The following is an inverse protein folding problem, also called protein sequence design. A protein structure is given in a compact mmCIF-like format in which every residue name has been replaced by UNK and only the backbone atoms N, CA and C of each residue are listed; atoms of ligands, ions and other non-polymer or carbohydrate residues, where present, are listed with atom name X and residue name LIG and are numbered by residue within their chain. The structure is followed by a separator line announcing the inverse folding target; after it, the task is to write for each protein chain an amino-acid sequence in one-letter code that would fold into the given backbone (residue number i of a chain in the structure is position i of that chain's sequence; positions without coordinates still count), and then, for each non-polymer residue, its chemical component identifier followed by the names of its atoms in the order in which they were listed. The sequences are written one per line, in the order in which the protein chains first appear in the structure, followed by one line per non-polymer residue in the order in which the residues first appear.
data_IF_414948102540
#
_entry.id   IF_414948102540
#
_cell.length_a   1.000
_cell.length_b   1.000
_cell.length_c   1.000
_cell.angle_alpha   90.00
_cell.angle_beta   90.00
_cell.angle_gamma   90.00
#
_symmetry.space_group_name_H-M   'P 1'
#
loop_
_entity.id
_entity.type
_entity.pdbx_description
1 polymer ?
#
# COMPACT_ATOMS: atom_id res chain seq x y z
N UNK A 1 71.60 -11.67 1.08
CA UNK A 1 70.21 -11.20 0.61
C UNK A 1 69.50 -11.75 0.09
N UNK A 2 68.12 -12.23 0.51
CA UNK A 2 67.08 -12.90 -0.39
C UNK A 2 65.36 -12.37 0.52
N UNK A 3 64.63 -11.36 -0.14
CA UNK A 3 63.89 -10.76 0.25
C UNK A 3 62.64 -11.79 -0.35
N UNK A 4 62.02 -11.88 0.45
CA UNK A 4 60.69 -12.64 0.31
C UNK A 4 59.54 -11.69 0.25
N UNK A 5 58.74 -10.95 -0.77
CA UNK A 5 57.61 -10.72 -0.87
C UNK A 5 56.02 -11.60 -1.10
N UNK A 6 55.82 -11.63 0.22
CA UNK A 6 54.37 -12.34 0.29
C UNK A 6 53.40 -11.60 -0.06
N UNK A 7 52.69 -11.89 -1.23
CA UNK A 7 51.45 -11.68 -1.80
C UNK A 7 50.39 -11.58 -0.87
N UNK A 8 49.72 -10.70 -0.81
CA UNK A 8 48.42 -10.66 -0.11
C UNK A 8 47.09 -11.03 -0.82
N UNK A 9 46.70 -11.70 -0.37
CA UNK A 9 44.80 -11.89 -1.75
C UNK A 9 44.55 -11.23 -0.82
N UNK A 10 43.87 -10.54 -1.74
CA UNK A 10 42.60 -9.61 -1.40
C UNK A 10 41.56 -10.52 -1.18
N UNK A 11 40.76 -10.44 -0.23
CA UNK A 11 39.77 -11.00 0.00
C UNK A 11 38.63 -10.27 -0.56
N UNK A 12 38.12 -10.38 -1.72
CA UNK A 12 36.57 -9.49 -1.73
C UNK A 12 35.83 -10.24 -0.84
N UNK A 13 35.33 -9.58 -0.06
CA UNK A 13 33.91 -10.08 1.16
C UNK A 13 32.99 -9.49 0.21
N UNK A 14 31.79 -9.80 0.01
CA UNK A 14 30.84 -9.59 -0.05
C UNK A 14 30.20 -8.60 0.77
N UNK A 15 29.77 -7.36 0.43
CA UNK A 15 29.05 -6.45 1.31
C UNK A 15 28.45 -7.15 2.16
N UNK A 16 27.98 -6.94 3.54
CA UNK A 16 27.50 -7.36 4.52
C UNK A 16 25.82 -6.45 4.41
N UNK A 17 24.94 -7.80 4.72
CA UNK A 17 24.00 -7.11 4.15
C UNK A 17 23.12 -6.14 5.07
N UNK A 18 22.38 -5.57 4.70
CA UNK A 18 21.84 -4.31 5.46
C UNK A 18 21.51 -4.25 6.52
N UNK A 19 22.43 -4.19 7.87
CA UNK A 19 21.33 -4.41 9.09
C UNK A 19 20.00 -3.64 9.14
N UNK A 20 19.09 -4.31 10.21
CA UNK A 20 18.05 -3.95 10.38
C UNK A 20 17.94 -2.60 11.10
N UNK A 21 18.20 -1.35 10.50
CA UNK A 21 18.15 -0.01 11.08
C UNK A 21 18.50 1.11 10.03
N UNK A 22 18.33 0.36 8.47
CA UNK A 22 18.60 1.62 7.81
C UNK A 22 17.25 1.48 6.60
N UNK A 23 16.01 1.76 7.03
CA UNK A 23 14.79 1.93 6.09
C UNK A 23 15.18 2.48 5.15
N UNK A 24 16.44 2.02 4.33
CA UNK A 24 16.21 2.58 3.00
C UNK A 24 15.01 2.35 2.15
N UNK A 25 14.33 3.76 1.54
CA UNK A 25 13.35 3.91 1.35
C UNK A 25 13.29 3.16 -0.21
N UNK A 26 12.31 2.70 -0.75
CA UNK A 26 12.11 1.78 -1.75
C UNK A 26 12.11 3.03 -3.19
N UNK A 27 13.08 3.17 -4.17
CA UNK A 27 12.94 4.21 -5.09
C UNK A 27 11.29 4.20 -5.81
N UNK A 28 10.99 5.11 -6.29
CA UNK A 28 9.39 5.78 -6.43
C UNK A 28 9.35 4.78 -8.12
N UNK A 29 10.08 4.40 -8.66
CA UNK A 29 10.63 4.14 -9.97
C UNK A 29 10.15 2.33 -9.72
N UNK A 30 10.98 1.91 -8.80
CA UNK A 30 10.29 0.24 -8.46
C UNK A 30 9.54 0.16 -8.14
N UNK A 31 8.83 1.00 -7.16
CA UNK A 31 7.44 0.93 -6.72
C UNK A 31 5.99 0.91 -7.79
N UNK A 32 6.12 1.77 -8.88
CA UNK A 32 5.91 2.24 -10.07
C UNK A 32 5.86 0.75 -10.68
N UNK A 33 6.64 0.36 -11.15
CA UNK A 33 7.32 -1.26 -11.35
C UNK A 33 5.64 -2.32 -11.19
N UNK A 34 6.41 -2.64 -9.90
CA UNK A 34 5.78 -3.49 -9.32
C UNK A 34 3.97 -3.64 -8.94
N UNK A 35 3.61 -1.96 -8.84
CA UNK A 35 2.41 -1.47 -9.34
C UNK A 35 1.74 -2.00 -10.16
N UNK A 36 2.50 -2.19 -11.98
CA UNK A 36 2.09 -2.53 -12.97
C UNK A 36 2.37 -4.36 -13.08
N UNK A 37 2.88 -4.58 -12.37
CA UNK A 37 3.49 -6.24 -12.45
C UNK A 37 1.99 -6.64 -11.69
N UNK A 38 1.39 -5.80 -10.29
CA UNK A 38 0.36 -6.24 -9.48
C UNK A 38 -1.05 -6.39 -10.43
N UNK A 39 -1.08 -5.18 -11.14
CA UNK A 39 -2.02 -4.70 -11.89
C UNK A 39 -2.12 -6.30 -12.75
N UNK A 40 -1.07 -6.39 -13.27
CA UNK A 40 -1.50 -7.42 -14.72
C UNK A 40 -1.53 -9.01 -13.97
N UNK A 41 -1.22 -9.48 -12.74
CA UNK A 41 -1.92 -10.31 -11.91
C UNK A 41 -3.35 -10.36 -11.49
N UNK A 42 -4.06 -8.95 -11.15
CA UNK A 42 -5.23 -8.57 -11.00
C UNK A 42 -6.55 -8.88 -12.41
N UNK A 43 -5.81 -8.97 -13.20
CA UNK A 43 -6.97 -9.17 -14.69
C UNK A 43 -6.42 -10.52 -15.11
N UNK A 44 -5.46 -11.08 -14.84
CA UNK A 44 -5.16 -12.54 -15.19
C UNK A 44 -5.84 -13.88 -14.08
N UNK A 45 -5.94 -12.96 -12.70
CA UNK A 45 -6.53 -14.19 -11.77
C UNK A 45 -6.93 -13.41 -10.85
N UNK A 46 -7.78 -12.54 -10.62
CA UNK A 46 -8.65 -11.27 -9.68
C UNK A 46 -8.68 -12.42 -8.59
N UNK A 47 -8.73 -13.93 -8.34
CA UNK A 47 -8.84 -14.23 -6.82
C UNK A 47 -7.99 -14.59 -6.18
N UNK A 48 -6.85 -14.72 -6.99
CA UNK A 48 -5.64 -15.32 -6.01
C UNK A 48 -4.86 -13.90 -5.24
N UNK A 49 -5.15 -14.51 -4.09
CA UNK A 49 -4.88 -13.55 -2.78
C UNK A 49 -3.86 -13.29 -2.53
N UNK A 50 -2.93 -14.05 -3.17
CA UNK A 50 -1.56 -13.81 -2.88
C UNK A 50 -1.06 -12.24 -3.61
N UNK A 51 -1.27 -12.00 -4.96
CA UNK A 51 -1.42 -10.67 -5.72
C UNK A 51 -2.18 -9.39 -4.87
N UNK A 52 -2.83 -10.04 -4.42
CA UNK A 52 -4.21 -8.88 -3.22
C UNK A 52 -2.72 -8.31 -2.13
N UNK A 53 -2.26 -9.28 -1.34
CA UNK A 53 -1.53 -9.26 0.01
C UNK A 53 -0.24 -8.64 -0.74
N UNK A 54 0.82 -8.84 -1.76
CA UNK A 54 2.02 -8.14 -2.18
C UNK A 54 1.36 -6.51 -2.22
N UNK A 55 0.39 -6.26 -3.20
CA UNK A 55 -0.36 -4.62 -3.44
C UNK A 55 -0.39 -4.42 -1.91
N UNK A 56 -0.75 -4.95 -0.72
CA UNK A 56 -1.45 -4.33 0.28
C UNK A 56 0.09 -3.92 0.61
N UNK A 57 1.18 -4.47 0.95
CA UNK A 57 2.62 -4.23 1.13
C UNK A 57 3.16 -3.36 0.48
N UNK A 58 2.99 -2.90 -0.98
CA UNK A 58 3.35 -1.79 -1.96
C UNK A 58 2.37 -1.10 -1.48
N UNK A 59 1.66 -0.65 -0.81
CA UNK A 59 0.52 0.61 -0.94
C UNK A 59 1.59 0.74 0.40
N UNK A 60 2.01 0.06 1.73
CA UNK A 60 2.53 -0.04 3.09
C UNK A 60 3.94 1.11 2.94
N UNK A 61 4.72 0.65 1.93
CA UNK A 61 5.83 0.92 1.44
C UNK A 61 5.39 2.27 0.86
N UNK A 62 4.54 2.53 0.07
CA UNK A 62 4.04 3.97 -0.61
C UNK A 62 3.57 4.99 0.72
N UNK A 63 3.28 4.36 1.62
CA UNK A 63 2.79 5.39 2.69
C UNK A 63 3.60 5.78 4.15
N UNK A 64 4.67 4.64 3.67
CA UNK A 64 6.34 5.20 4.74
C UNK A 64 7.13 5.94 4.12
N UNK A 65 7.06 6.02 2.66
CA UNK A 65 8.33 6.90 2.58
C UNK A 65 8.29 8.09 3.20
N UNK A 66 7.21 8.84 2.64
CA UNK A 66 7.43 10.55 3.33
C UNK A 66 7.57 10.43 4.74
N UNK A 67 7.64 9.39 5.85
CA UNK A 67 8.05 9.18 6.95
C UNK A 67 9.52 9.32 6.94
N UNK A 68 9.81 8.35 6.01
CA UNK A 68 11.53 8.18 6.00
C UNK A 68 12.64 9.27 5.88
N UNK A 69 11.91 10.06 4.82
CA UNK A 69 12.56 11.06 4.34
C UNK A 69 13.52 10.81 3.19
N UNK A 70 12.65 9.40 2.61
CA UNK A 70 13.73 8.93 1.51
C UNK A 70 13.53 9.48 0.20
N UNK A 71 13.97 10.31 -0.68
CA UNK A 71 14.04 9.94 -2.26
C UNK A 71 13.01 11.62 -2.48
N UNK A 72 13.00 12.59 -1.77
CA UNK A 72 11.85 13.27 -1.89
C UNK A 72 10.19 12.88 -2.53
N UNK A 73 9.83 11.66 -1.52
CA UNK A 73 8.50 11.62 -1.47
C UNK A 73 7.32 12.47 -0.76
N UNK A 74 6.32 12.91 -1.63
CA UNK A 74 5.67 13.54 -0.39
C UNK A 74 4.25 12.90 -0.41
N UNK A 75 3.66 13.53 0.83
CA UNK A 75 2.35 12.53 1.06
C UNK A 75 1.22 13.09 -0.33
N UNK A 76 2.01 14.51 -0.98
CA UNK A 76 1.15 14.06 -2.43
C UNK A 76 1.12 13.50 -3.07
N UNK A 77 2.66 12.50 -3.45
CA UNK A 77 2.68 11.32 -3.92
C UNK A 77 1.96 10.23 -3.33
N UNK A 78 2.36 10.57 -2.29
CA UNK A 78 1.57 8.96 -1.89
C UNK A 78 -0.07 8.94 -2.62
N UNK A 79 -0.45 10.27 -1.64
CA UNK A 79 -2.22 10.49 -2.78
C UNK A 79 -2.82 9.95 -3.92
N UNK A 80 -1.62 10.60 -4.54
CA UNK A 80 -1.69 10.40 -6.14
C UNK A 80 -1.54 8.36 -6.17
N UNK A 81 -0.77 8.00 -6.11
CA UNK A 81 -0.65 6.73 -5.84
C UNK A 81 -1.53 5.91 -5.48
N UNK A 82 -2.31 6.12 -4.20
CA UNK A 82 -3.45 5.62 -3.61
C UNK A 82 -4.63 6.11 -4.65
N UNK A 83 -5.01 6.97 -4.97
CA UNK A 83 -5.65 7.61 -5.84
C UNK A 83 -6.19 6.96 -7.64
N UNK A 84 -4.38 6.35 -8.27
CA UNK A 84 -4.61 5.49 -9.28
C UNK A 84 -4.85 3.95 -8.67
N UNK A 85 -4.49 3.75 -7.44
CA UNK A 85 -4.89 2.09 -7.78
C UNK A 85 -6.01 1.75 -6.85
N UNK A 86 -6.28 3.17 -6.64
CA UNK A 86 -8.34 2.85 -6.40
C UNK A 86 -8.83 3.07 -7.86
N UNK A 87 -8.56 3.44 -9.10
CA UNK A 87 -9.18 3.38 -10.12
C UNK A 87 -9.18 1.96 -10.71
N UNK A 88 -7.93 1.48 -10.90
CA UNK A 88 -7.61 0.03 -10.88
C UNK A 88 -8.39 -0.72 -10.21
N UNK A 89 -9.14 -0.65 -9.01
CA UNK A 89 -9.66 -1.32 -8.49
C UNK A 89 -11.39 -1.49 -9.27
N UNK A 90 -11.58 0.24 -8.99
CA UNK A 90 -13.30 0.41 -9.78
C UNK A 90 -12.65 -0.53 -11.84
N UNK A 91 -12.14 -0.18 -12.17
CA UNK A 91 -11.97 -0.62 -13.42
C UNK A 91 -12.22 -2.41 -13.32
N UNK A 92 -11.52 -3.05 -12.45
CA UNK A 92 -11.48 -4.21 -12.21
C UNK A 92 -13.26 -4.52 -11.63
N UNK A 93 -13.38 -3.65 -10.80
CA UNK A 93 -15.22 -4.24 -10.46
C UNK A 93 -16.10 -4.40 -11.61
N UNK A 94 -16.17 -3.51 -12.92
CA UNK A 94 -16.54 -3.16 -13.82
C UNK A 94 -16.58 -4.57 -14.36
N UNK A 95 -15.86 -5.44 -14.46
CA UNK A 95 -15.39 -6.54 -15.08
C UNK A 95 -16.15 -7.61 -14.45
N UNK A 96 -15.54 -8.22 -13.22
CA UNK A 96 -15.61 -8.74 -11.67
C UNK A 96 -16.35 -8.06 -10.76
N UNK A 97 -17.76 -7.82 -11.17
CA UNK A 97 -17.85 -6.70 -9.76
C UNK A 97 -18.20 -7.29 -8.46
N UNK A 98 -17.90 -9.02 -8.11
CA UNK A 98 -18.21 -9.33 -6.79
C UNK A 98 -16.72 -9.92 -6.73
N UNK A 99 -15.87 -9.19 -7.15
CA UNK A 99 -14.45 -9.49 -6.62
C UNK A 99 -14.39 -9.09 -5.43
N UNK A 100 -14.18 -10.06 -4.59
CA UNK A 100 -13.93 -9.57 -2.65
C UNK A 100 -13.12 -8.89 -2.41
N UNK A 101 -11.28 -9.33 -2.86
CA UNK A 101 -10.61 -8.55 -3.00
C UNK A 101 -10.20 -6.94 -3.67
N UNK A 102 -10.91 -7.09 -4.83
CA UNK A 102 -11.18 -5.80 -5.11
C UNK A 102 -12.27 -4.34 -4.36
N UNK A 103 -12.70 -5.23 -3.79
CA UNK A 103 -13.78 -4.48 -2.96
C UNK A 103 -13.03 -3.97 -1.81
N UNK A 104 -12.78 -4.90 -0.74
CA UNK A 104 -11.69 -4.86 0.26
C UNK A 104 -10.80 -3.73 0.21
N UNK A 105 -10.03 -3.98 -1.09
CA UNK A 105 -8.80 -2.96 -1.23
C UNK A 105 -9.46 -1.23 -1.70
N UNK A 106 -10.24 -1.07 -2.74
CA UNK A 106 -10.92 -0.59 -2.55
C UNK A 106 -11.51 0.35 -1.47
N UNK A 107 -12.87 -0.18 -0.54
CA UNK A 107 -12.94 0.80 0.47
C UNK A 107 -11.90 1.18 1.29
N UNK A 108 -10.67 0.69 1.79
CA UNK A 108 -9.59 1.01 2.11
C UNK A 108 -8.81 1.88 1.59
N UNK A 109 -8.77 1.81 0.57
CA UNK A 109 -7.95 3.28 -0.35
C UNK A 109 -8.83 4.62 -0.24
N UNK A 110 -10.23 4.20 -0.56
CA UNK A 110 -11.12 5.50 -0.28
C UNK A 110 -11.25 5.76 1.50
N UNK A 111 -10.83 5.04 2.36
CA UNK A 111 -10.81 5.45 3.60
C UNK A 111 -9.26 6.23 3.88
N UNK A 112 -8.34 5.80 2.91
CA UNK A 112 -7.35 6.15 3.03
C UNK A 112 -6.47 7.38 2.92
N UNK A 113 -7.39 7.52 1.49
CA UNK A 113 -7.39 8.75 0.46
C UNK A 113 -8.26 10.04 1.60
N UNK A 114 -9.10 9.51 2.35
CA UNK A 114 -10.19 10.61 3.06
C UNK A 114 -9.11 11.29 4.75
N UNK A 115 -8.39 10.03 5.05
CA UNK A 115 -7.16 10.25 5.68
C UNK A 115 -6.19 11.53 5.66
N UNK A 116 -5.74 11.22 3.77
CA UNK A 116 -4.41 12.36 3.40
C UNK A 116 -5.11 13.42 3.20
N UNK A 117 -6.18 13.61 2.94
CA UNK A 117 -6.94 14.89 2.91
C UNK A 117 -8.02 15.61 3.18
N UNK A 118 -7.99 15.54 4.85
CA UNK A 118 -8.86 15.72 5.74
C UNK A 118 -9.66 17.81 5.32
N UNK A 119 -8.98 18.53 4.59
CA UNK A 119 -9.75 19.31 4.17
C UNK A 119 -10.36 19.54 3.04
N UNK A 120 -10.24 18.08 2.07
CA UNK A 120 -10.59 17.99 0.90
C UNK A 120 -12.95 17.32 1.78
N UNK A 121 -12.12 17.25 3.09
CA UNK A 121 -13.90 17.25 3.69
C UNK A 121 -14.54 18.24 4.04
N UNK A 122 -14.36 19.48 3.99
CA UNK A 122 -14.78 20.67 4.95
C UNK A 122 -15.88 20.39 3.80
N UNK A 123 -16.83 20.10 4.87
CA UNK A 123 -18.62 20.41 4.56
C UNK A 123 -19.22 19.20 3.46
N UNK A 124 -18.18 17.99 3.84
CA UNK A 124 -19.29 16.54 3.00
C UNK A 124 -18.38 15.59 2.27
N UNK A 125 -17.32 16.38 1.92
CA UNK A 125 -15.79 14.55 0.97
C UNK A 125 -15.87 13.76 2.06
N UNK A 126 -15.01 14.12 3.20
CA UNK A 126 -14.90 13.31 3.76
C UNK A 126 -16.26 12.07 4.32
N UNK A 127 -17.04 12.65 4.92
CA UNK A 127 -18.45 12.06 5.19
C UNK A 127 -18.77 10.76 4.13
N UNK A 128 -19.01 11.50 2.84
CA UNK A 128 -19.13 10.58 1.69
C UNK A 128 -17.91 9.32 1.65
N UNK A 129 -16.90 9.76 1.64
CA UNK A 129 -15.82 8.69 0.88
C UNK A 129 -15.97 7.57 2.49
N UNK A 130 -16.23 8.02 3.25
CA UNK A 130 -17.07 6.85 4.37
C UNK A 130 -17.88 6.20 4.36
N UNK A 131 -18.81 6.98 3.79
CA UNK A 131 -20.41 6.14 3.21
C UNK A 131 -19.93 5.25 1.80
N UNK A 132 -19.48 5.93 1.37
CA UNK A 132 -18.34 4.47 -0.07
C UNK A 132 -17.76 3.61 0.56
N UNK A 133 -17.28 4.00 1.58
CA UNK A 133 -16.68 2.34 2.23
C UNK A 133 -17.21 1.37 2.91
N UNK A 134 -18.03 2.51 3.93
CA UNK A 134 -19.81 1.53 4.38
C UNK A 134 -20.10 0.49 3.38
N UNK A 135 -20.65 0.90 1.95
CA UNK A 135 -21.61 0.25 1.72
C UNK A 135 -20.76 -0.77 1.07
N UNK A 136 -19.44 -0.44 0.24
CA UNK A 136 -18.16 -1.82 0.25
C UNK A 136 -18.28 -2.51 1.03
N UNK A 137 -18.33 -2.67 2.56
CA UNK A 137 -17.87 -3.46 3.28
C UNK A 137 -19.31 -4.14 4.10
N UNK A 138 -20.40 -3.44 3.66
CA UNK A 138 -21.56 -4.06 3.83
C UNK A 138 -21.73 -5.23 3.00
N UNK A 139 -21.67 -4.92 1.34
CA UNK A 139 -21.78 -5.74 0.32
C UNK A 139 -20.56 -6.66 1.10
N UNK A 140 -19.47 -6.88 0.99
CA UNK A 140 -18.59 -7.83 1.60
C UNK A 140 -19.04 -8.72 2.71
N UNK A 141 -19.62 -8.00 3.40
CA UNK A 141 -20.13 -9.05 4.83
C UNK A 141 -21.54 -10.23 3.93
N UNK A 142 -22.16 -9.84 2.60
CA UNK A 142 -23.09 -10.55 1.54
C UNK A 142 -21.92 -11.09 1.07
N UNK A 143 -21.22 -10.97 0.74
CA UNK A 143 -20.09 -11.90 -0.35
C UNK A 143 -19.63 -12.66 0.30
N UNK A 144 -19.13 -12.75 1.46
CA UNK A 144 -18.17 -13.34 2.12
C UNK A 144 -18.71 -13.42 3.72
N UNK A 145 -19.78 -14.16 3.93
CA UNK A 145 -20.04 -14.20 5.25
C UNK A 145 -19.11 -14.75 6.63
N UNK A 146 -18.60 -15.53 5.87
CA UNK A 146 -17.50 -16.15 7.46
C UNK A 146 -16.64 -15.20 7.61
N UNK A 147 -16.30 -14.17 6.91
CA UNK A 147 -15.24 -13.07 7.21
C UNK A 147 -16.09 -11.42 7.54
N UNK A 148 -17.89 -11.70 8.14
CA UNK A 148 -18.16 -10.34 8.51
C UNK A 148 -18.17 -9.91 9.63
N UNK A 149 -17.47 -10.62 10.73
CA UNK A 149 -16.87 -9.97 11.79
C UNK A 149 -15.74 -9.11 11.40
N UNK A 150 -15.04 -9.09 10.52
CA UNK A 150 -13.95 -9.27 9.76
C UNK A 150 -14.00 -7.83 9.51
N UNK A 151 -14.67 -7.60 8.57
CA UNK A 151 -15.93 -6.55 7.81
C UNK A 151 -16.01 -5.19 8.59
N UNK A 152 -17.31 -5.75 9.54
CA UNK A 152 -18.20 -5.05 10.57
C UNK A 152 -16.76 -3.91 11.84
N UNK A 153 -15.51 -4.84 12.05
CA UNK A 153 -14.63 -4.36 12.57
C UNK A 153 -13.83 -3.36 12.00
N UNK A 154 -13.33 -3.56 10.50
CA UNK A 154 -12.50 -2.64 9.73
C UNK A 154 -13.56 -1.24 9.43
N UNK A 155 -14.72 -1.55 9.54
CA UNK A 155 -15.83 -0.05 9.66
C UNK A 155 -15.71 0.75 10.89
N UNK A 156 -15.49 0.07 11.65
CA UNK A 156 -15.29 0.81 13.14
C UNK A 156 -13.93 1.15 13.75
N UNK A 157 -12.85 1.02 12.76
CA UNK A 157 -11.65 1.55 12.69
C UNK A 157 -11.00 2.22 11.89
N UNK A 158 -10.32 3.24 12.19
CA UNK A 158 -9.50 3.82 11.58
C UNK A 158 -8.70 2.70 10.99
N UNK A 159 -8.60 3.42 9.57
CA UNK A 159 -7.51 2.42 8.44
C UNK A 159 -6.70 1.96 8.94
N UNK A 160 -5.63 1.26 10.36
CA UNK A 160 -4.94 0.69 11.12
C UNK A 160 -3.78 -0.06 10.41
N UNK A 161 -4.79 -0.51 9.29
CA UNK A 161 -3.70 -1.54 8.24
C UNK A 161 -2.59 -0.50 7.64
N UNK A 162 -3.22 0.76 6.73
CA UNK A 162 -2.12 1.13 6.54
C UNK A 162 -1.39 2.29 7.80
N UNK A 163 -0.06 2.50 7.76
CA UNK A 163 0.17 2.94 8.59
C UNK A 163 0.00 4.60 8.94
N UNK A 164 -0.41 5.21 9.77
CA UNK A 164 -1.03 6.36 10.46
C UNK A 164 -0.12 7.07 9.98
N UNK A 165 -0.80 8.44 9.10
CA UNK A 165 0.03 9.73 8.50
C UNK A 165 0.58 10.00 10.46
N UNK A 166 1.37 10.55 10.23
CA UNK A 166 2.62 11.19 11.54
C UNK A 166 1.85 12.41 11.96
N UNK A 167 0.35 12.26 12.78
CA UNK A 167 -0.12 13.49 13.50
C UNK A 167 1.09 14.24 13.61
N UNK A 168 0.76 15.39 13.18
CA UNK A 168 1.47 16.83 14.38
C UNK A 168 1.14 16.69 15.72
N UNK A 169 2.04 16.19 16.36
CA UNK A 169 1.84 16.55 17.75
C UNK A 169 2.36 17.75 18.22
N UNK A 170 1.34 18.54 18.84
CA UNK A 170 1.76 19.81 18.89
C UNK A 170 3.35 20.06 20.21
#
# INVERSE_FOLDING_TARGET
GGGGRRGGRGGGGAPPPPGPGRASGVPGWVLDEEYELVKQAFYTEPADQSAWMYHRWLLGCTLSQPRLGACGHTAGDARRVLAREAETCRELLEIEPDSKWALLTLARLTQALAQLDPAAGGGGGAGRAVGEAAEMYHRLEALDPDRRGYYGAALQQDCTCLPKPAGGGC
#
